data_IF_924565131965
#
_entry.id   IF_924565131965
#
_cell.length_a   1.000
_cell.length_b   1.000
_cell.length_c   1.000
_cell.angle_alpha   90.00
_cell.angle_beta   90.00
_cell.angle_gamma   90.00
#
_symmetry.space_group_name_H-M   'P 1'
#
loop_
_entity.id
_entity.type
_entity.pdbx_description
1 polymer ?
#
# COMPACT_ATOMS: atom_id res chain seq x y z
N UNK A 1 21.36 14.40 -11.08
CA UNK A 1 20.56 13.51 -11.89
C UNK A 1 19.21 13.55 -11.44
N UNK A 2 18.58 14.13 -11.70
CA UNK A 2 17.03 13.83 -11.41
C UNK A 2 16.48 11.76 -11.64
N UNK A 3 16.13 11.45 -10.27
CA UNK A 3 15.68 10.06 -10.42
C UNK A 3 14.77 9.84 -11.57
N UNK A 4 14.86 8.80 -12.08
CA UNK A 4 14.38 8.40 -13.74
C UNK A 4 12.75 8.18 -13.23
N UNK A 5 11.66 8.60 -13.73
CA UNK A 5 10.30 7.57 -13.55
C UNK A 5 10.50 6.51 -13.63
N UNK A 6 9.35 5.54 -13.27
CA UNK A 6 9.68 4.22 -12.76
C UNK A 6 7.56 3.79 -12.69
N UNK A 7 7.44 3.12 -13.15
CA UNK A 7 6.08 2.29 -13.85
C UNK A 7 5.98 0.42 -13.36
N UNK A 8 5.26 0.14 -12.64
CA UNK A 8 5.19 -1.12 -12.32
C UNK A 8 4.30 -1.78 -13.54
N UNK A 9 4.44 -2.89 -14.05
CA UNK A 9 3.96 -3.82 -14.62
C UNK A 9 2.66 -4.28 -14.06
N UNK A 10 1.06 -3.73 -14.88
CA UNK A 10 -0.04 -4.07 -14.18
C UNK A 10 0.31 -5.78 -14.54
N UNK A 11 -1.22 -6.64 -13.09
CA UNK A 11 -0.81 -7.54 -13.41
C UNK A 11 -1.47 -8.48 -14.18
N UNK A 12 -1.40 -9.62 -14.95
CA UNK A 12 -1.43 -10.01 -16.45
C UNK A 12 -1.15 -9.59 -17.50
N UNK A 13 -0.12 -8.71 -17.73
CA UNK A 13 0.64 -7.81 -18.74
C UNK A 13 2.04 -8.75 -19.11
N UNK A 14 2.78 -8.86 -19.70
CA UNK A 14 3.80 -9.74 -20.11
C UNK A 14 5.10 -8.57 -20.60
N UNK A 15 6.12 -8.59 -20.72
CA UNK A 15 7.62 -7.33 -21.02
C UNK A 15 6.82 -7.43 -22.61
N UNK A 16 6.68 -8.66 -23.69
CA UNK A 16 6.49 -9.12 -24.41
C UNK A 16 5.33 -8.18 -25.21
N UNK A 17 4.12 -7.96 -25.09
CA UNK A 17 3.90 -7.36 -24.90
C UNK A 17 3.18 -5.55 -25.06
N UNK A 18 3.96 -5.60 -24.29
CA UNK A 18 4.43 -3.97 -24.07
C UNK A 18 4.72 -3.13 -25.16
N UNK A 19 3.98 -2.02 -25.55
CA UNK A 19 4.13 -1.10 -26.58
C UNK A 19 4.79 0.29 -25.99
N UNK A 20 5.59 1.20 -26.84
CA UNK A 20 5.76 2.26 -26.43
C UNK A 20 4.81 2.91 -26.01
N UNK A 21 3.79 3.52 -26.52
CA UNK A 21 2.62 4.04 -26.27
C UNK A 21 2.16 3.56 -24.86
N UNK A 22 2.07 2.33 -24.46
CA UNK A 22 1.89 1.95 -23.23
C UNK A 22 2.36 2.06 -22.23
N UNK A 23 3.63 1.89 -22.30
CA UNK A 23 4.90 2.18 -21.60
C UNK A 23 5.05 3.89 -20.95
N UNK A 24 4.71 4.69 -22.37
CA UNK A 24 4.40 5.89 -21.80
C UNK A 24 3.01 5.96 -20.81
N UNK A 25 2.18 5.55 -21.27
CA UNK A 25 0.90 5.92 -20.19
C UNK A 25 1.25 5.30 -18.43
N UNK A 26 1.87 3.88 -18.61
CA UNK A 26 2.17 3.97 -17.11
C UNK A 26 3.02 4.69 -16.68
N UNK A 27 3.91 5.59 -17.32
CA UNK A 27 4.76 6.03 -16.88
C UNK A 27 4.03 7.63 -16.47
N UNK A 28 3.05 7.53 -16.94
CA UNK A 28 2.33 9.40 -16.68
C UNK A 28 1.22 8.80 -15.81
N UNK A 29 1.07 7.74 -14.60
CA UNK A 29 0.52 7.65 -13.78
C UNK A 29 1.05 8.46 -12.68
N UNK A 30 0.32 8.96 -11.57
CA UNK A 30 -1.10 8.90 -11.47
C UNK A 30 -1.94 10.08 -12.78
N UNK A 31 -3.05 9.01 -13.06
CA UNK A 31 -3.61 10.35 -13.94
C UNK A 31 -4.87 11.25 -13.33
N UNK A 32 -4.83 12.36 -13.02
CA UNK A 32 -5.74 13.12 -12.81
C UNK A 32 -6.83 13.06 -13.75
N UNK A 33 -8.22 12.97 -12.79
CA UNK A 33 -9.46 12.65 -13.57
C UNK A 33 -10.29 14.38 -13.32
N UNK A 34 -10.47 15.05 -12.34
CA UNK A 34 -10.70 16.19 -12.06
C UNK A 34 -10.97 16.23 -10.27
N UNK A 35 -11.75 17.67 -10.26
CA UNK A 35 -12.07 17.87 -8.71
C UNK A 35 -13.58 17.38 -8.45
N UNK A 36 -13.51 16.17 -7.53
CA UNK A 36 -14.88 15.63 -6.93
C UNK A 36 -16.07 16.38 -7.29
N UNK A 37 -17.29 15.98 -7.75
CA UNK A 37 -18.45 17.02 -7.67
C UNK A 37 -19.10 17.40 -6.02
N UNK A 38 -18.78 16.74 -5.25
CA UNK A 38 -19.74 16.65 -4.12
C UNK A 38 -18.48 17.67 -2.96
N UNK A 39 -17.18 17.56 -3.00
CA UNK A 39 -16.71 17.93 -1.87
C UNK A 39 -14.76 18.68 -2.73
N UNK A 40 -14.96 18.57 -4.05
CA UNK A 40 -14.29 19.06 -4.60
C UNK A 40 -12.40 18.68 -4.45
N UNK A 41 -12.00 17.64 -4.01
CA UNK A 41 -11.38 17.14 -3.62
C UNK A 41 -10.88 16.39 -5.10
N UNK A 42 -9.24 16.39 -5.17
CA UNK A 42 -9.06 15.70 -6.78
C UNK A 42 -9.19 14.24 -6.83
N UNK A 43 -9.59 13.83 -7.68
CA UNK A 43 -9.57 12.40 -7.93
C UNK A 43 -8.94 11.77 -9.15
N UNK A 44 -8.07 11.09 -8.43
CA UNK A 44 -6.84 10.59 -9.35
C UNK A 44 -6.90 9.19 -9.65
N UNK A 45 -6.90 8.22 -10.68
CA UNK A 45 -6.42 6.76 -11.13
C UNK A 45 -5.19 6.77 -10.95
N UNK A 46 -4.47 5.35 -10.63
CA UNK A 46 -3.72 4.91 -10.75
C UNK A 46 -3.55 3.71 -10.48
N UNK A 47 -2.38 2.87 -10.72
CA UNK A 47 -2.01 1.23 -10.00
C UNK A 47 -1.32 0.83 -8.86
N UNK A 48 -2.11 0.62 -8.21
CA UNK A 48 -1.24 -0.37 -6.54
C UNK A 48 -0.99 -1.58 -6.72
N UNK A 49 -0.35 -1.77 -5.19
CA UNK A 49 -0.14 -3.56 -4.89
C UNK A 49 -1.34 -3.98 -5.63
N UNK A 50 -2.71 -3.29 -5.28
CA UNK A 50 -3.81 -4.30 -5.43
C UNK A 50 -4.07 -4.44 -6.34
N UNK A 51 -4.09 -3.53 -7.50
CA UNK A 51 -4.45 -3.62 -8.66
C UNK A 51 -4.55 -2.11 -9.02
N UNK A 52 -5.68 -1.93 -10.03
CA UNK A 52 -5.87 -0.63 -10.38
C UNK A 52 -7.09 -0.25 -9.44
N UNK A 53 -6.62 1.36 -9.09
CA UNK A 53 -7.40 1.91 -8.26
C UNK A 53 -8.17 3.76 -8.44
N UNK A 54 -9.24 4.24 -8.11
CA UNK A 54 -9.59 5.64 -8.17
C UNK A 54 -9.20 6.03 -6.53
N UNK A 55 -8.50 7.25 -6.17
CA UNK A 55 -8.49 7.77 -4.96
C UNK A 55 -8.87 8.88 -5.14
N UNK A 56 -9.73 9.31 -4.26
CA UNK A 56 -9.80 10.67 -3.54
C UNK A 56 -9.80 10.45 -2.48
N UNK A 57 -8.99 12.04 -2.02
CA UNK A 57 -8.70 11.96 -0.57
C UNK A 57 -7.63 11.02 0.08
N UNK A 58 -8.43 10.34 1.35
CA UNK A 58 -7.83 9.13 1.78
C UNK A 58 -8.66 7.83 1.33
N UNK A 59 -9.35 7.76 0.65
CA UNK A 59 -10.41 6.51 0.13
C UNK A 59 -9.80 5.94 -1.11
N UNK A 60 -9.70 4.83 -1.47
CA UNK A 60 -9.12 4.24 -2.14
C UNK A 60 -9.94 3.17 -3.18
N UNK A 61 -10.50 3.68 -4.05
CA UNK A 61 -11.93 2.21 -4.68
C UNK A 61 -10.85 1.52 -5.58
N UNK A 62 -11.17 0.40 -5.57
CA UNK A 62 -10.81 -0.72 -6.61
C UNK A 62 -11.32 -1.07 -7.63
N UNK A 63 -10.59 -0.76 -8.42
CA UNK A 63 -11.57 -0.77 -10.53
C UNK A 63 -10.70 -2.72 -10.75
N UNK A 64 -12.04 -2.58 -11.31
CA UNK A 64 -12.02 -4.02 -12.35
C UNK A 64 -10.68 -4.25 -13.02
N UNK A 65 -10.52 -3.04 -14.21
CA UNK A 65 -9.84 -3.29 -15.41
C UNK A 65 -8.57 -2.72 -15.38
N UNK A 66 -7.56 -2.62 -15.35
CA UNK A 66 -6.17 -2.14 -15.84
C UNK A 66 -6.52 -1.20 -16.96
N UNK A 67 -7.00 -1.44 -17.86
CA UNK A 67 -7.25 -0.68 -19.21
C UNK A 67 -8.03 0.36 -18.50
N UNK A 68 -9.44 0.40 -17.58
CA UNK A 68 -10.31 1.41 -17.23
C UNK A 68 -9.55 2.49 -16.44
N UNK A 69 -8.02 2.55 -15.68
CA UNK A 69 -7.43 3.35 -15.67
C UNK A 69 -7.31 4.52 -16.42
N UNK A 70 -6.98 4.05 -17.21
CA UNK A 70 -6.40 5.24 -18.60
C UNK A 70 -7.67 5.80 -18.78
N UNK A 71 -9.19 5.52 -19.52
CA UNK A 71 -10.51 5.76 -19.57
C UNK A 71 -11.15 5.95 -19.04
N UNK A 72 -11.22 6.30 -17.59
CA UNK A 72 -12.25 6.22 -16.41
C UNK A 72 -12.37 7.97 -16.43
N UNK A 73 -13.79 8.08 -16.70
CA UNK A 73 -14.02 9.46 -15.99
C UNK A 73 -14.65 9.61 -15.04
N UNK A 74 -15.22 10.93 -14.73
CA UNK A 74 -15.54 11.40 -13.08
C UNK A 74 -16.57 10.45 -12.83
N UNK A 75 -18.11 10.52 -13.58
CA UNK A 75 -19.64 9.16 -13.50
C UNK A 75 -18.52 8.40 -12.70
N UNK A 76 -17.94 7.53 -13.43
CA UNK A 76 -17.90 6.31 -12.88
C UNK A 76 -16.72 5.66 -11.95
N UNK A 77 -15.75 7.00 -12.20
CA UNK A 77 -14.92 7.18 -10.63
C UNK A 77 -15.75 7.43 -9.18
N UNK A 78 -16.80 8.35 -9.35
CA UNK A 78 -17.95 8.71 -8.32
C UNK A 78 -18.81 7.26 -7.85
N UNK A 79 -18.91 6.72 -9.26
CA UNK A 79 -19.52 4.76 -8.80
C UNK A 79 -18.91 4.02 -8.02
N UNK A 80 -17.52 4.26 -8.20
CA UNK A 80 -16.24 3.19 -7.82
C UNK A 80 -16.45 3.06 -6.02
N UNK A 81 -16.24 4.51 -5.99
CA UNK A 81 -15.95 4.97 -5.00
C UNK A 81 -17.54 4.89 -3.84
N UNK A 82 -18.18 5.05 -4.45
CA UNK A 82 -19.84 4.99 -3.79
C UNK A 82 -19.73 3.90 -3.38
N UNK A 83 -19.52 2.88 -4.22
CA UNK A 83 -19.38 1.29 -4.23
C UNK A 83 -18.67 0.97 -2.88
N UNK A 84 -17.51 1.81 -3.05
CA UNK A 84 -16.55 1.00 -2.11
C UNK A 84 -17.02 1.77 -0.35
N UNK A 85 -17.83 2.95 -0.20
CA UNK A 85 -18.52 3.29 1.21
C UNK A 85 -19.34 2.10 1.22
N UNK A 86 -20.26 1.87 0.53
CA UNK A 86 -21.52 0.83 0.85
C UNK A 86 -20.66 -0.76 0.80
N UNK A 87 -19.53 -0.88 0.28
CA UNK A 87 -18.84 -2.36 0.97
C UNK A 87 -17.79 -2.00 1.84
N UNK A 88 -17.26 -1.08 1.96
CA UNK A 88 -16.43 -0.97 3.47
C UNK A 88 -16.65 -0.46 4.85
N UNK A 89 -18.00 0.65 4.35
CA UNK A 89 -18.67 0.15 5.51
C UNK A 89 -20.02 -0.27 5.57
N UNK A 90 -19.39 -1.41 6.22
CA UNK A 90 -20.52 -2.18 6.76
C UNK A 90 -20.28 -1.89 8.03
N UNK A 91 -22.00 -0.81 8.32
CA UNK A 91 -22.19 -0.30 9.51
C UNK A 91 -22.35 -1.63 10.70
N UNK A 92 -21.62 -1.16 11.67
CA UNK A 92 -21.37 -2.04 12.73
C UNK A 92 -23.16 -2.54 12.74
N UNK A 93 -23.42 -3.10 12.33
CA UNK A 93 -24.86 -3.53 12.26
C UNK A 93 -24.92 -4.31 13.89
N UNK A 94 -25.49 -3.28 14.49
CA UNK A 94 -26.31 -3.06 15.81
C UNK A 94 -26.36 -4.25 17.12
N UNK A 95 -26.85 -4.12 18.18
CA UNK A 95 -26.26 -5.37 18.48
C UNK A 95 -28.01 -6.10 18.84
N UNK A 96 -28.11 -7.68 18.07
CA UNK A 96 -29.12 -8.51 17.64
C UNK A 96 -29.76 -8.23 19.11
N UNK A 97 -29.24 -8.43 20.32
CA UNK A 97 -30.13 -8.58 21.57
C UNK A 97 -29.21 -8.02 22.37
N UNK A 98 -29.79 -7.30 23.65
CA UNK A 98 -28.83 -7.64 24.74
C UNK A 98 -29.11 -8.51 26.14
N UNK A 99 -28.66 -9.40 26.60
CA UNK A 99 -28.76 -9.93 27.66
C UNK A 99 -28.69 -9.58 28.88
N UNK A 100 -28.12 -8.41 29.05
CA UNK A 100 -28.07 -8.48 30.75
C UNK A 100 -26.96 -7.47 30.85
N UNK A 101 -27.02 -7.92 32.52
CA UNK A 101 -25.31 -7.91 32.61
C UNK A 101 -24.53 -9.13 32.87
N UNK A 102 -23.20 -9.18 33.32
CA UNK A 102 -22.42 -10.10 33.53
C UNK A 102 -22.34 -10.42 34.99
N UNK A 103 -22.30 -11.65 35.67
CA UNK A 103 -21.94 -11.35 37.35
C UNK A 103 -20.82 -10.72 37.61
N UNK A 104 -19.53 -10.85 36.81
CA UNK A 104 -18.71 -9.80 36.97
C UNK A 104 -18.38 -8.20 36.36
N UNK A 105 -19.24 -7.90 35.94
CA UNK A 105 -19.79 -6.23 36.08
C UNK A 105 -19.83 -6.63 33.96
N UNK A 106 -20.34 -5.45 33.80
CA UNK A 106 -21.07 -5.23 32.26
C UNK A 106 -21.86 -5.90 31.27
N UNK A 107 -22.27 -5.12 30.75
CA UNK A 107 -23.32 -5.48 29.73
C UNK A 107 -22.97 -6.55 28.98
N UNK A 108 -23.50 -7.59 28.33
CA UNK A 108 -23.59 -9.18 27.59
C UNK A 108 -24.64 -8.98 26.68
N UNK A 109 -24.09 -8.36 25.01
CA UNK A 109 -24.82 -8.16 23.71
C UNK A 109 -24.57 -9.26 22.70
N UNK A 110 -25.46 -9.45 21.91
CA UNK A 110 -25.39 -10.46 20.51
C UNK A 110 -25.20 -9.50 19.70
N UNK A 111 -23.86 -9.79 19.25
CA UNK A 111 -24.07 -8.62 17.90
C UNK A 111 -23.67 -9.47 16.64
N UNK A 112 -23.82 -9.34 15.27
CA UNK A 112 -23.83 -9.53 14.38
C UNK A 112 -22.10 -10.22 13.83
N UNK A 113 -21.70 -10.78 13.37
CA UNK A 113 -20.49 -11.35 13.38
C UNK A 113 -19.92 -11.94 11.52
N UNK A 114 -18.79 -11.54 11.20
CA UNK A 114 -18.20 -12.21 9.76
C UNK A 114 -18.44 -13.36 9.92
N UNK A 115 -18.35 -13.77 11.00
CA UNK A 115 -17.97 -15.70 11.37
C UNK A 115 -19.59 -16.17 11.72
N UNK A 116 -20.53 -15.29 11.76
CA UNK A 116 -21.73 -16.07 12.62
C UNK A 116 -22.22 -14.74 14.16
N UNK A 117 -23.33 -15.08 14.18
CA UNK A 117 -23.59 -14.17 15.63
C UNK A 117 -22.81 -14.22 16.34
N UNK A 118 -22.19 -13.47 17.35
CA UNK A 118 -21.80 -13.91 18.43
C UNK A 118 -21.98 -13.11 19.91
N UNK A 119 -21.68 -13.98 20.82
CA UNK A 119 -22.20 -12.88 22.39
C UNK A 119 -20.76 -11.69 22.55
N UNK A 120 -20.54 -10.86 23.00
CA UNK A 120 -19.76 -9.54 23.39
C UNK A 120 -20.05 -9.21 24.88
N UNK A 121 -18.84 -9.40 25.76
CA UNK A 121 -18.63 -9.33 27.04
C UNK A 121 -17.43 -8.43 27.03
N UNK A 122 -17.17 -6.88 27.49
CA UNK A 122 -16.42 -6.33 27.36
C UNK A 122 -15.14 -6.60 26.31
N UNK A 123 -14.20 -7.48 26.76
CA UNK A 123 -13.07 -8.05 25.69
C UNK A 123 -13.13 -9.00 24.99
N UNK A 124 -14.09 -10.08 25.83
CA UNK A 124 -14.12 -11.51 25.31
C UNK A 124 -15.54 -11.89 24.41
N UNK A 125 -14.83 -11.86 23.53
CA UNK A 125 -15.91 -12.57 21.96
C UNK A 125 -16.12 -13.76 21.99
N UNK A 126 -17.55 -14.56 22.48
CA UNK A 126 -18.02 -15.91 21.94
C UNK A 126 -18.63 -15.76 20.69
N UNK A 127 -18.57 -16.89 19.98
CA UNK A 127 -19.33 -17.24 18.62
C UNK A 127 -20.42 -18.19 19.27
N UNK A 128 -21.34 -17.81 18.09
CA UNK A 128 -22.87 -18.63 18.68
C UNK A 128 -22.75 -20.17 17.97
N UNK A 129 -22.84 -21.19 18.41
CA UNK A 129 -22.97 -22.33 17.82
C UNK A 129 -23.81 -22.37 16.50
N UNK A 130 -24.38 -22.73 15.16
CA UNK A 130 -24.57 -22.28 14.11
C UNK A 130 -26.30 -23.13 14.34
N UNK A 131 -26.32 -23.82 15.14
CA UNK A 131 -27.85 -24.37 15.59
C UNK A 131 -28.20 -23.61 16.67
N UNK A 132 -27.33 -22.52 17.42
CA UNK A 132 -28.00 -21.21 18.01
C UNK A 132 -28.92 -20.26 17.60
N UNK A 133 -29.81 -20.08 17.94
CA UNK A 133 -30.69 -18.71 17.00
C UNK A 133 -30.11 -17.70 17.90
N UNK A 134 -29.66 -16.67 17.24
CA UNK A 134 -29.12 -15.17 18.09
C UNK A 134 -30.56 -14.58 19.14
N UNK A 135 -31.35 -15.13 18.77
CA UNK A 135 -32.93 -14.60 19.65
C UNK A 135 -32.88 -15.90 20.71
N UNK A 136 -32.65 -16.53 20.66
CA UNK A 136 -32.75 -18.16 21.63
C UNK A 136 -31.65 -18.24 22.93
N UNK A 137 -31.21 -17.35 22.55
CA UNK A 137 -30.16 -17.48 23.20
C UNK A 137 -30.29 -16.86 24.70
N UNK A 138 -30.11 -17.40 26.26
CA UNK A 138 -29.86 -17.50 27.33
C UNK A 138 -29.19 -16.62 27.71
N UNK A 139 -28.91 -15.99 29.16
CA UNK A 139 -27.85 -15.10 30.05
C UNK A 139 -27.25 -16.09 30.08
N UNK A 140 -27.48 -17.56 30.55
CA UNK A 140 -26.71 -18.33 31.46
C UNK A 140 -25.75 -19.21 30.49
N UNK A 141 -26.45 -19.35 28.81
CA UNK A 141 -25.20 -20.08 27.74
C UNK A 141 -24.40 -19.22 27.49
N UNK A 142 -24.73 -17.92 26.99
CA UNK A 142 -24.18 -16.96 27.03
C UNK A 142 -22.48 -16.65 27.51
N UNK A 143 -22.79 -16.80 29.13
CA UNK A 143 -21.61 -16.77 30.28
C UNK A 143 -21.01 -18.00 29.97
N UNK A 144 -21.55 -19.40 29.73
CA UNK A 144 -21.33 -20.44 29.66
C UNK A 144 -19.88 -20.30 28.32
N UNK A 145 -20.67 -19.72 27.45
CA UNK A 145 -19.81 -19.76 25.81
C UNK A 145 -19.13 -18.51 26.37
N UNK A 146 -18.99 -17.53 27.23
CA UNK A 146 -18.02 -16.21 27.20
C UNK A 146 -16.52 -17.13 28.48
N UNK A 147 -17.04 -17.39 29.36
CA UNK A 147 -16.08 -18.23 30.49
C UNK A 147 -15.44 -19.34 29.34
N UNK A 148 -15.82 -20.47 28.91
CA UNK A 148 -15.10 -21.41 27.79
C UNK A 148 -14.10 -20.42 26.97
N UNK A 149 -14.78 -19.39 26.31
CA UNK A 149 -13.76 -18.45 25.18
C UNK A 149 -13.00 -17.64 25.96
N UNK A 150 -13.02 -17.30 27.09
CA UNK A 150 -12.12 -16.77 28.45
C UNK A 150 -10.65 -17.64 28.69
N UNK A 151 -11.42 -18.72 28.79
CA UNK A 151 -10.15 -19.84 29.46
C UNK A 151 -9.69 -20.48 28.27
N UNK A 152 -10.25 -20.65 26.95
CA UNK A 152 -9.36 -20.76 25.49
C UNK A 152 -8.81 -19.64 25.00
N UNK A 153 -9.13 -18.30 25.19
CA UNK A 153 -8.58 -16.84 25.24
C UNK A 153 -7.13 -17.01 25.38
N UNK A 154 -6.74 -17.88 25.72
CA UNK A 154 -5.32 -17.70 26.57
C UNK A 154 -4.49 -18.34 24.98
N UNK A 155 -4.52 -18.72 23.87
CA UNK A 155 -4.45 -19.25 23.21
C UNK A 155 -3.94 -18.08 22.25
N UNK A 156 -2.93 -17.64 22.37
CA UNK A 156 -1.84 -16.63 22.00
C UNK A 156 -1.51 -17.56 21.49
N UNK A 157 -1.80 -17.66 20.05
CA UNK A 157 -0.72 -18.47 18.81
C UNK A 157 0.19 -17.17 18.79
N UNK A 158 1.52 -17.87 19.67
CA UNK A 158 2.80 -17.89 20.00
C UNK A 158 3.18 -17.62 18.55
N UNK A 159 3.18 -16.54 17.64
CA UNK A 159 3.83 -16.11 16.51
C UNK A 159 5.54 -16.59 16.89
N UNK A 160 5.88 -17.80 16.78
CA UNK A 160 7.10 -17.78 17.08
C UNK A 160 8.43 -17.08 16.57
N UNK A 161 9.04 -15.38 17.45
CA UNK A 161 9.51 -14.76 16.90
C UNK A 161 10.79 -15.61 16.74
N UNK A 162 10.57 -15.25 15.18
CA UNK A 162 11.66 -15.85 14.38
C UNK A 162 12.95 -15.27 15.30
N UNK A 163 13.95 -15.48 15.44
CA UNK A 163 15.04 -14.56 16.23
C UNK A 163 15.83 -13.84 14.91
N UNK A 164 15.56 -12.38 15.90
CA UNK A 164 16.83 -11.68 15.11
C UNK A 164 17.57 -12.41 15.03
N UNK A 165 18.55 -12.39 13.98
CA UNK A 165 20.14 -12.84 13.61
C UNK A 165 20.10 -11.57 14.45
N UNK A 166 21.53 -11.73 15.13
CA UNK A 166 22.29 -10.82 15.69
C UNK A 166 22.57 -10.01 14.51
N UNK A 167 22.58 -8.80 15.04
CA UNK A 167 23.60 -7.87 14.21
C UNK A 167 24.76 -8.03 14.57
N UNK A 168 25.70 -8.28 13.47
CA UNK A 168 27.20 -8.62 13.19
C UNK A 168 27.88 -7.18 14.31
N UNK A 169 28.33 -6.89 15.59
CA UNK A 169 28.93 -6.06 15.60
C UNK A 169 30.29 -4.84 15.00
N UNK A 170 29.72 -3.97 14.36
CA UNK A 170 31.12 -3.40 13.64
C UNK A 170 32.17 -3.33 14.93
N UNK A 171 33.33 -3.45 14.08
CA UNK A 171 34.05 -3.63 14.55
C UNK A 171 34.54 -1.74 14.33
N UNK A 172 35.18 -1.31 15.84
CA UNK A 172 35.47 -0.08 15.98
C UNK A 172 36.76 0.35 15.59
N UNK A 173 36.85 1.22 14.54
CA UNK A 173 38.51 2.03 13.94
C UNK A 173 39.30 2.17 15.75
N UNK A 174 40.67 1.50 15.37
CA UNK A 174 41.78 2.32 15.41
C UNK A 174 43.19 1.61 15.03
N UNK A 175 44.31 2.86 14.97
CA UNK A 175 44.52 3.76 13.84
C UNK A 175 45.92 3.90 13.39
N UNK A 176 45.67 5.23 12.62
CA UNK A 176 47.06 5.63 11.66
C UNK A 176 48.66 5.79 12.42
N UNK A 177 49.64 4.97 12.03
CA UNK A 177 50.62 5.85 11.78
C UNK A 177 51.76 5.18 10.58
N UNK A 178 52.51 6.51 10.22
CA UNK A 178 52.75 6.50 9.03
C UNK A 178 54.52 6.24 8.53
N UNK A 179 54.80 5.70 7.74
CA UNK A 179 56.19 6.80 7.34
C UNK A 179 56.68 5.62 6.20
N UNK A 180 57.26 6.36 4.91
CA UNK A 180 57.89 5.98 3.48
C UNK A 180 59.26 5.78 3.90
N UNK A 181 60.22 5.03 3.04
CA UNK A 181 60.15 5.41 1.33
C UNK A 181 60.82 4.09 0.66
N UNK A 182 61.09 4.76 -0.62
CA UNK A 182 61.50 4.72 -2.24
C UNK A 182 62.39 3.18 -2.19
N UNK A 183 62.38 2.85 -3.60
CA UNK A 183 62.72 3.44 -5.11
C UNK A 183 62.59 2.55 -5.93
N UNK A 184 62.38 3.10 -7.44
CA UNK A 184 62.88 2.46 -8.74
C UNK A 184 62.51 1.45 -9.33
N UNK A 185 62.65 1.01 -10.52
CA UNK A 185 62.39 1.67 -11.96
C UNK A 185 61.80 1.07 -13.02
N UNK A 186 60.58 2.05 -14.10
CA UNK A 186 60.85 2.20 -15.21
C UNK A 186 60.83 1.60 -15.95
N UNK A 187 60.94 1.47 -17.76
CA UNK A 187 59.53 2.16 -17.97
C UNK A 187 58.93 1.23 -19.40
N UNK A 188 57.68 1.45 -19.84
CA UNK A 188 57.12 1.61 -21.42
C UNK A 188 55.64 0.92 -21.90
N UNK A 189 54.82 1.77 -22.09
CA UNK A 189 54.88 2.86 -23.28
C UNK A 189 53.61 3.53 -22.97
N UNK A 190 53.87 5.08 -24.05
CA UNK A 190 51.99 5.53 -23.87
C UNK A 190 52.12 5.65 -25.61
N UNK A 191 50.70 5.45 -25.71
CA UNK A 191 49.86 6.45 -26.69
C UNK A 191 48.79 7.12 -26.52
N UNK A 192 48.78 8.38 -26.82
CA UNK A 192 48.19 9.44 -26.79
C UNK A 192 46.24 9.46 -27.35
N UNK A 193 45.88 10.79 -26.95
CA UNK A 193 44.17 10.49 -26.82
C UNK A 193 43.83 11.35 -28.31
N UNK A 194 42.57 11.06 -28.38
CA UNK A 194 41.87 11.47 -29.87
C UNK A 194 42.07 12.95 -29.81
N UNK A 195 42.24 13.73 -30.35
CA UNK A 195 41.81 15.38 -31.23
C UNK A 195 40.23 15.58 -31.68
N UNK A 196 39.44 16.27 -31.32
CA UNK A 196 38.32 16.82 -32.21
C UNK A 196 38.51 18.25 -31.85
N UNK A 197 38.92 18.98 -32.65
CA UNK A 197 38.48 20.59 -33.06
C UNK A 197 38.48 20.93 -34.05
N UNK A 198 37.51 21.06 -34.74
CA UNK A 198 37.26 21.98 -36.73
C UNK A 198 37.17 23.28 -36.13
N UNK A 199 37.13 24.47 -36.99
CA UNK A 199 38.22 25.38 -37.69
C UNK A 199 37.25 26.83 -37.21
N UNK A 200 38.15 27.69 -37.14
CA UNK A 200 38.22 29.28 -37.35
C UNK A 200 37.35 29.60 -37.99
N UNK A 201 36.66 30.60 -38.25
CA UNK A 201 35.97 32.27 -38.80
C UNK A 201 35.93 32.83 -40.13
N UNK A 202 35.30 33.44 -40.08
CA UNK A 202 34.97 34.48 -40.89
C UNK A 202 33.50 34.47 -42.76
N UNK A 203 32.77 35.16 -42.30
CA UNK A 203 32.94 36.87 -42.15
C UNK A 203 31.34 37.38 -42.20
N UNK A 204 31.28 38.80 -41.78
CA UNK A 204 30.45 40.16 -42.29
C UNK A 204 31.00 40.84 -43.65
N UNK A 205 29.54 40.84 -44.33
CA UNK A 205 28.55 42.36 -44.05
C UNK A 205 27.62 42.39 -44.61
N UNK A 206 26.75 42.80 -44.29
CA UNK A 206 25.89 44.27 -44.07
C UNK A 206 25.06 44.71 -43.53
N UNK A 207 24.23 45.96 -43.50
CA UNK A 207 23.33 46.37 -42.74
C UNK A 207 22.69 47.27 -44.21
N UNK A 208 21.43 47.41 -44.21
CA UNK A 208 20.58 48.56 -44.86
C UNK A 208 18.67 48.06 -44.60
N UNK A 209 18.49 49.49 -44.24
CA UNK A 209 16.99 49.66 -44.01
C UNK A 209 16.24 49.86 -45.46
N UNK A 210 14.82 49.80 -44.84
CA UNK A 210 13.49 49.84 -45.38
C UNK A 210 12.80 50.22 -44.28
#
# INVERSE_FOLDING_TARGET
MPKPPRASLPKGWTPESLTLERALMLLNLPRQIGPHPEDGLPVEAAIGRFGPYVKHGSTYANVADVEEVFTIGMNRAVEVLAQKFSRGGRVAAGPLRELGEHPDGGAVSVMPGKYGPYVKWAKVNATLPKELAPEAVTLDEALALLAEKAAKGGKVKKAAAKPKAAAKPKAAAKPKAAATPKAAAKPKAAAKPKAVAKPKAAAKPKVAKA
#
